data_IF_558333134245
#
_entry.id   IF_558333134245
#
_cell.length_a   1.000
_cell.length_b   1.000
_cell.length_c   1.000
_cell.angle_alpha   90.00
_cell.angle_beta   90.00
_cell.angle_gamma   90.00
#
_symmetry.space_group_name_H-M   'P 1'
#
loop_
_entity.id
_entity.type
_entity.pdbx_description
1 polymer ?
#
# COMPACT_ATOMS: atom_id res chain seq x y z
N UNK A 1 -54.47 18.25 -10.31
CA UNK A 1 -54.78 16.53 -10.39
C UNK A 1 -55.92 16.46 -9.28
N UNK A 2 -56.61 17.75 -8.84
CA UNK A 2 -57.61 17.91 -7.72
C UNK A 2 -59.02 17.54 -8.32
N UNK A 3 -58.96 18.51 -9.57
CA UNK A 3 -60.21 19.31 -9.89
C UNK A 3 -61.59 17.99 -10.57
N UNK A 4 -60.96 16.52 -10.61
CA UNK A 4 -61.92 15.77 -11.83
C UNK A 4 -62.52 14.61 -11.07
N UNK A 5 -62.26 14.71 -9.61
CA UNK A 5 -63.33 13.81 -8.84
C UNK A 5 -64.14 14.07 -7.87
N UNK A 6 -65.13 14.86 -7.80
CA UNK A 6 -66.05 14.30 -7.22
C UNK A 6 -67.61 15.85 -7.45
N UNK A 7 -68.75 15.12 -7.89
CA UNK A 7 -69.69 15.41 -8.03
C UNK A 7 -70.78 16.50 -7.37
N UNK A 8 -70.35 16.01 -5.77
CA UNK A 8 -70.70 17.00 -4.51
C UNK A 8 -69.88 16.98 -3.46
N UNK A 9 -69.56 18.79 -3.28
CA UNK A 9 -68.68 19.33 -2.25
C UNK A 9 -67.15 18.92 -2.39
N UNK A 10 -66.45 20.17 -2.48
CA UNK A 10 -65.19 20.39 -2.72
C UNK A 10 -64.40 19.51 -1.71
N UNK A 11 -63.79 18.48 -2.01
CA UNK A 11 -63.35 17.61 -0.70
C UNK A 11 -62.37 18.22 0.32
N UNK A 12 -62.63 19.88 0.55
CA UNK A 12 -62.13 20.60 1.33
C UNK A 12 -62.66 21.21 2.21
N UNK A 13 -63.26 21.97 3.19
CA UNK A 13 -64.30 22.84 3.82
C UNK A 13 -64.40 24.03 3.49
N UNK A 14 -63.42 24.37 2.81
CA UNK A 14 -63.61 26.09 2.08
C UNK A 14 -64.12 26.19 0.52
N UNK A 15 -64.77 26.96 0.23
CA UNK A 15 -65.33 27.05 -1.51
C UNK A 15 -64.33 28.36 -1.65
N UNK A 16 -63.75 28.04 -2.96
CA UNK A 16 -63.05 28.57 -3.51
C UNK A 16 -61.46 28.85 -3.96
N UNK A 17 -61.02 27.30 -3.22
CA UNK A 17 -59.28 27.45 -3.15
C UNK A 17 -59.01 27.18 -4.51
N UNK A 18 -57.99 28.01 -4.88
CA UNK A 18 -56.87 27.71 -5.84
C UNK A 18 -55.71 26.83 -5.92
N UNK A 19 -55.28 26.72 -6.91
CA UNK A 19 -53.71 25.85 -7.11
C UNK A 19 -52.74 26.39 -6.08
N UNK A 20 -52.70 27.22 -5.66
CA UNK A 20 -51.51 27.85 -4.70
C UNK A 20 -51.86 27.22 -3.29
N UNK A 21 -53.38 27.27 -3.20
CA UNK A 21 -53.81 26.58 -1.60
C UNK A 21 -53.65 25.29 -1.21
N UNK A 22 -53.39 24.65 -2.49
CA UNK A 22 -53.17 23.41 -3.05
C UNK A 22 -51.67 22.66 -2.20
N UNK A 23 -50.88 23.99 -3.10
CA UNK A 23 -49.38 23.43 -2.60
C UNK A 23 -49.04 24.13 -1.17
N UNK A 24 -49.97 24.90 -0.68
CA UNK A 24 -49.49 25.98 0.58
C UNK A 24 -49.79 24.31 1.33
N UNK A 25 -51.07 24.00 1.52
CA UNK A 25 -51.63 22.73 2.60
C UNK A 25 -50.73 21.39 2.07
N UNK A 26 -50.35 21.08 1.53
CA UNK A 26 -49.35 20.26 1.16
C UNK A 26 -47.43 20.63 1.62
N UNK A 27 -47.41 21.66 1.91
CA UNK A 27 -46.33 21.88 2.50
C UNK A 27 -45.95 22.02 3.60
N UNK A 28 -47.50 22.48 3.82
CA UNK A 28 -47.63 22.77 5.89
C UNK A 28 -47.92 21.33 6.40
N UNK A 29 -48.31 20.39 5.54
CA UNK A 29 -48.76 19.06 5.82
C UNK A 29 -47.30 18.50 5.86
N UNK A 30 -46.42 18.25 4.61
CA UNK A 30 -45.59 17.59 4.71
C UNK A 30 -44.13 18.04 5.70
N UNK A 31 -44.50 19.19 6.25
CA UNK A 31 -43.78 20.17 6.97
C UNK A 31 -44.21 19.66 8.59
N UNK A 32 -45.19 18.87 8.50
CA UNK A 32 -45.65 18.76 9.75
C UNK A 32 -46.14 20.20 10.73
N UNK A 33 -46.29 21.46 10.62
CA UNK A 33 -46.68 22.46 10.77
C UNK A 33 -48.57 22.25 10.79
N UNK A 34 -48.80 21.88 9.98
CA UNK A 34 -50.37 20.86 10.39
C UNK A 34 -51.50 22.31 11.28
N UNK A 35 -51.34 23.23 10.34
CA UNK A 35 -51.97 25.21 10.92
C UNK A 35 -53.57 24.39 10.95
N UNK A 36 -54.04 23.89 10.17
CA UNK A 36 -55.64 23.28 10.17
C UNK A 36 -56.49 24.24 9.50
N UNK A 37 -56.10 25.17 8.75
CA UNK A 37 -56.73 25.97 8.16
C UNK A 37 -57.51 25.69 6.93
N UNK A 38 -56.92 24.58 6.60
CA UNK A 38 -57.78 23.93 4.97
C UNK A 38 -57.87 22.26 6.00
N UNK A 39 -58.93 21.93 5.35
CA UNK A 39 -59.52 20.43 6.28
C UNK A 39 -59.66 19.27 4.55
N UNK A 40 -58.62 18.64 4.63
CA UNK A 40 -59.10 17.19 4.06
C UNK A 40 -61.05 16.81 4.51
N UNK A 41 -61.98 17.14 3.63
CA UNK A 41 -63.17 15.94 3.68
C UNK A 41 -63.40 14.91 2.76
N UNK A 42 -64.06 13.96 3.57
CA UNK A 42 -63.98 12.45 3.04
C UNK A 42 -63.20 11.64 2.28
N UNK A 43 -62.72 10.98 1.24
CA UNK A 43 -62.05 10.86 0.30
C UNK A 43 -60.43 11.44 0.16
N UNK A 44 -60.94 12.32 0.08
CA UNK A 44 -59.16 13.32 0.14
C UNK A 44 -58.47 13.11 1.53
N UNK A 45 -59.10 12.77 2.68
CA UNK A 45 -58.42 12.23 3.38
C UNK A 45 -57.28 10.41 3.58
N UNK A 46 -57.86 9.89 2.96
CA UNK A 46 -56.79 8.68 2.42
C UNK A 46 -55.65 9.34 1.60
N UNK A 47 -56.12 10.32 0.62
CA UNK A 47 -55.11 10.52 -0.45
C UNK A 47 -54.27 12.03 0.12
N UNK A 48 -54.84 12.42 0.96
CA UNK A 48 -53.58 12.94 2.19
C UNK A 48 -52.42 12.52 2.71
N UNK A 49 -53.00 11.40 3.46
CA UNK A 49 -52.56 10.76 4.01
C UNK A 49 -51.53 9.43 3.37
N UNK A 50 -51.96 9.32 2.13
CA UNK A 50 -51.30 8.34 1.64
C UNK A 50 -49.89 9.32 1.14
N UNK A 51 -50.46 11.00 0.59
CA UNK A 51 -49.59 11.70 0.38
C UNK A 51 -48.34 12.02 1.44
N UNK A 52 -48.70 12.27 2.62
CA UNK A 52 -47.85 12.36 3.56
C UNK A 52 -46.87 11.25 3.67
N UNK A 53 -47.39 9.71 4.02
CA UNK A 53 -46.43 8.44 4.09
C UNK A 53 -45.75 8.65 2.79
N UNK A 54 -45.74 8.66 1.82
CA UNK A 54 -44.59 9.30 0.58
C UNK A 54 -43.89 9.94 0.89
N UNK A 55 -43.86 11.48 0.93
CA UNK A 55 -43.68 12.36 1.27
C UNK A 55 -42.39 12.07 2.46
N UNK A 56 -42.70 11.30 3.20
CA UNK A 56 -42.08 11.34 4.59
C UNK A 56 -40.84 10.22 4.00
N UNK A 57 -41.26 9.25 3.50
CA UNK A 57 -40.35 8.02 3.09
C UNK A 57 -39.54 8.30 1.82
N UNK A 58 -39.82 9.44 1.03
CA UNK A 58 -39.16 9.88 0.17
C UNK A 58 -37.77 11.13 1.01
N UNK A 59 -38.17 11.87 1.88
CA UNK A 59 -37.46 12.53 2.86
C UNK A 59 -36.30 11.82 3.48
N UNK A 60 -36.81 10.64 3.96
CA UNK A 60 -35.80 9.47 4.71
C UNK A 60 -35.23 8.68 3.88
N UNK A 61 -35.32 8.56 2.66
CA UNK A 61 -34.22 8.04 1.35
C UNK A 61 -33.53 9.19 1.26
N UNK A 62 -33.55 10.45 0.59
CA UNK A 62 -32.95 11.67 0.15
C UNK A 62 -31.87 11.83 1.71
N UNK A 63 -32.56 11.70 3.03
CA UNK A 63 -31.34 12.21 3.84
C UNK A 63 -30.16 11.37 3.82
N UNK A 64 -30.79 9.90 3.98
CA UNK A 64 -30.14 8.61 3.88
C UNK A 64 -28.70 8.65 2.85
N UNK A 65 -29.11 8.78 1.59
CA UNK A 65 -28.06 9.24 0.57
C UNK A 65 -26.98 10.60 0.68
N UNK A 66 -28.09 11.05 1.48
CA UNK A 66 -26.95 12.48 1.33
C UNK A 66 -25.69 12.22 2.98
N UNK A 67 -26.49 11.09 3.36
CA UNK A 67 -25.35 10.95 5.14
C UNK A 67 -24.00 10.10 4.11
N UNK A 68 -25.08 9.40 3.83
CA UNK A 68 -24.28 7.57 3.21
C UNK A 68 -22.99 8.32 2.16
N UNK A 69 -23.09 9.52 1.74
CA UNK A 69 -22.30 9.77 0.74
C UNK A 69 -21.28 11.10 1.74
N UNK A 70 -21.95 12.05 2.49
CA UNK A 70 -20.89 12.21 3.16
C UNK A 70 -19.75 11.39 4.35
N UNK A 71 -20.65 9.77 4.37
CA UNK A 71 -19.66 9.29 5.59
C UNK A 71 -19.33 8.27 4.57
N UNK A 72 -19.14 8.01 3.47
CA UNK A 72 -18.50 7.15 2.61
C UNK A 72 -16.85 8.07 2.23
N UNK A 73 -17.56 9.08 1.79
CA UNK A 73 -16.00 10.63 1.88
C UNK A 73 -15.39 10.62 2.77
N UNK A 74 -15.82 10.27 4.08
CA UNK A 74 -15.12 10.87 5.00
C UNK A 74 -14.08 9.12 5.63
N UNK A 75 -14.81 8.26 5.65
CA UNK A 75 -14.45 6.84 5.81
C UNK A 75 -13.41 6.99 4.58
N UNK A 76 -13.19 7.07 3.59
CA UNK A 76 -12.43 6.91 2.53
C UNK A 76 -10.78 8.08 2.87
N UNK A 77 -11.12 9.11 3.10
CA UNK A 77 -10.21 10.05 3.43
C UNK A 77 -9.46 9.92 4.45
N UNK A 78 -10.04 8.91 5.68
CA UNK A 78 -9.38 8.89 6.64
C UNK A 78 -8.67 7.69 6.46
N UNK A 79 -9.28 6.37 5.68
CA UNK A 79 -7.93 5.27 4.99
C UNK A 79 -6.78 6.06 4.45
N UNK A 80 -7.14 7.02 3.62
CA UNK A 80 -5.73 8.00 3.38
C UNK A 80 -4.74 8.11 3.97
N UNK A 81 -5.67 8.78 4.77
CA UNK A 81 -4.44 9.62 5.53
C UNK A 81 -3.68 8.58 6.76
N UNK A 82 -4.72 7.40 6.81
CA UNK A 82 -3.64 6.76 8.16
C UNK A 82 -2.87 5.70 7.29
N UNK A 83 -3.03 5.24 5.72
CA UNK A 83 -1.58 4.45 5.20
C UNK A 83 -0.73 5.59 4.63
N UNK A 84 -0.94 7.00 4.84
CA UNK A 84 0.22 8.01 4.45
C UNK A 84 0.78 8.07 5.84
N UNK A 85 0.18 8.30 6.78
CA UNK A 85 0.52 7.85 8.12
C UNK A 85 1.69 6.90 8.12
N UNK A 86 1.53 5.90 8.00
CA UNK A 86 2.11 4.31 8.08
C UNK A 86 2.96 4.79 7.52
N UNK A 87 3.11 5.39 6.09
CA UNK A 87 4.25 4.75 5.20
C UNK A 87 5.27 5.93 5.42
N UNK A 88 4.52 7.18 5.97
CA UNK A 88 5.67 8.52 6.84
C UNK A 88 6.33 7.75 8.07
N UNK A 89 5.79 7.28 8.71
CA UNK A 89 6.19 6.60 10.09
C UNK A 89 7.03 5.94 10.02
N UNK A 90 6.98 4.85 8.80
CA UNK A 90 7.89 3.76 7.90
C UNK A 90 9.04 4.32 7.81
N UNK A 91 9.11 5.37 6.83
CA UNK A 91 10.20 6.00 6.19
C UNK A 91 10.95 6.81 7.54
N UNK A 92 10.67 7.12 8.22
CA UNK A 92 10.96 7.87 9.34
C UNK A 92 12.25 6.78 10.19
N UNK A 93 11.57 6.04 10.21
CA UNK A 93 11.94 4.37 10.92
C UNK A 93 13.24 3.87 10.58
N UNK A 94 13.04 4.21 9.08
CA UNK A 94 14.18 3.84 8.14
C UNK A 94 15.31 4.72 7.89
N UNK A 95 14.83 6.06 7.92
CA UNK A 95 16.10 6.68 8.03
C UNK A 95 16.24 6.74 9.28
N UNK A 96 15.63 6.57 10.53
CA UNK A 96 17.01 6.32 11.78
C UNK A 96 17.50 4.73 11.62
N UNK A 97 17.13 3.73 10.99
CA UNK A 97 18.15 2.57 10.75
C UNK A 97 19.13 3.24 9.82
N UNK A 98 19.20 3.88 9.01
CA UNK A 98 20.10 4.63 7.83
C UNK A 98 21.07 5.26 8.85
N UNK A 99 20.69 6.32 9.39
CA UNK A 99 21.73 6.90 10.37
C UNK A 99 22.34 5.78 11.49
N UNK A 100 22.07 5.30 11.67
CA UNK A 100 22.56 4.04 12.45
C UNK A 100 23.82 2.93 12.05
N UNK A 101 23.45 2.89 10.37
CA UNK A 101 24.20 1.90 10.00
C UNK A 101 25.71 3.82 9.55
N UNK A 102 25.06 4.20 9.04
CA UNK A 102 26.26 5.68 8.57
C UNK A 102 27.06 5.63 10.06
N UNK A 103 26.59 5.57 11.83
CA UNK A 103 27.44 5.63 13.09
C UNK A 103 28.04 4.17 13.32
N UNK A 104 27.82 3.42 12.03
CA UNK A 104 28.37 1.86 12.89
C UNK A 104 29.96 1.50 12.33
N UNK A 105 30.57 1.33 13.21
CA UNK A 105 32.58 1.58 13.15
C UNK A 105 32.23 -0.20 13.25
N UNK A 106 31.71 -1.52 13.91
CA UNK A 106 31.74 -2.97 14.26
C UNK A 106 30.47 -3.13 13.62
N UNK A 107 31.26 -4.72 12.88
CA UNK A 107 29.92 -5.58 12.04
C UNK A 107 29.37 -6.16 12.92
N UNK A 108 29.26 -6.42 14.32
CA UNK A 108 28.15 -6.90 14.72
C UNK A 108 26.79 -5.34 14.77
N UNK A 109 27.54 -4.19 14.96
CA UNK A 109 26.39 -3.12 14.71
C UNK A 109 25.54 -3.10 13.57
N UNK A 110 26.69 -2.92 12.23
CA UNK A 110 25.89 -2.89 11.15
C UNK A 110 25.27 -4.80 10.90
N UNK A 111 25.52 -5.72 11.66
CA UNK A 111 24.81 -6.82 11.30
C UNK A 111 23.37 -6.58 12.06
N UNK A 112 23.26 -5.77 13.58
CA UNK A 112 22.01 -5.98 13.91
C UNK A 112 21.27 -4.68 13.62
N UNK A 113 21.94 -3.82 12.63
CA UNK A 113 21.38 -2.87 12.14
C UNK A 113 20.11 -3.70 10.60
N UNK A 114 20.89 -4.26 9.74
CA UNK A 114 20.59 -5.18 9.30
C UNK A 114 19.35 -6.37 9.46
N UNK A 115 19.61 -6.58 10.65
CA UNK A 115 18.26 -7.69 11.01
C UNK A 115 17.45 -6.60 11.56
N UNK A 116 17.28 -5.46 12.24
CA UNK A 116 16.14 -4.30 12.70
C UNK A 116 15.56 -4.09 10.87
N UNK A 117 16.52 -3.72 10.22
CA UNK A 117 15.95 -3.23 9.03
C UNK A 117 14.88 -4.43 7.75
N UNK A 118 15.54 -5.78 8.40
CA UNK A 118 14.67 -6.94 8.26
C UNK A 118 13.40 -7.08 8.35
N UNK A 119 13.26 -6.51 9.74
CA UNK A 119 12.07 -6.81 10.27
C UNK A 119 10.99 -5.34 9.92
N UNK A 120 11.63 -4.45 9.81
CA UNK A 120 10.79 -3.35 9.47
C UNK A 120 10.23 -3.12 8.02
N UNK A 121 11.35 -3.78 7.43
CA UNK A 121 10.98 -4.16 5.72
C UNK A 121 9.87 -5.33 5.69
N UNK A 122 9.73 -6.28 6.60
CA UNK A 122 8.79 -7.31 6.38
C UNK A 122 7.67 -6.90 6.62
N UNK A 123 7.43 -6.10 7.98
CA UNK A 123 6.47 -5.43 8.64
C UNK A 123 5.75 -4.03 7.17
N UNK A 124 6.93 -3.78 6.32
CA UNK A 124 6.40 -2.66 5.55
C UNK A 124 5.55 -3.78 4.33
N UNK A 125 5.93 -4.83 4.01
CA UNK A 125 5.62 -5.43 2.99
C UNK A 125 4.25 -6.23 3.47
N UNK A 126 4.41 -6.73 4.43
CA UNK A 126 2.89 -7.40 5.05
C UNK A 126 1.61 -6.70 5.01
N UNK A 127 1.93 -5.34 5.12
CA UNK A 127 0.99 -3.99 5.13
C UNK A 127 0.43 -3.69 3.91
N UNK A 128 2.00 -3.62 3.03
CA UNK A 128 1.73 -2.91 1.62
C UNK A 128 1.08 -4.00 0.59
N UNK A 129 1.36 -5.32 1.17
CA UNK A 129 0.39 -6.88 0.83
C UNK A 129 -0.94 -6.96 0.69
N UNK A 130 -1.37 -6.56 1.59
CA UNK A 130 -2.79 -6.76 2.67
C UNK A 130 -3.53 -5.46 1.51
N UNK A 131 -3.00 -4.30 1.80
CA UNK A 131 -4.02 -3.00 0.99
C UNK A 131 -4.16 -3.11 -0.62
N UNK A 132 -2.67 -3.84 -0.98
CA UNK A 132 -2.56 -3.82 -2.44
C UNK A 132 -3.67 -5.07 -2.65
N UNK A 133 -3.99 -6.01 -2.04
CA UNK A 133 -5.03 -6.68 -2.76
C UNK A 133 -6.73 -5.79 -2.62
N UNK A 134 -6.72 -4.69 -1.81
CA UNK A 134 -8.00 -3.89 -1.59
C UNK A 134 -8.03 -3.32 -3.02
N UNK A 135 -7.18 -2.70 -3.51
CA UNK A 135 -7.19 -1.92 -4.97
C UNK A 135 -6.95 -0.64 -4.61
N UNK A 136 -7.49 -0.27 -3.39
CA UNK A 136 -7.55 1.30 -2.74
C UNK A 136 -6.24 2.09 -2.71
N UNK A 137 -5.29 1.56 -2.41
CA UNK A 137 -4.01 2.04 -1.79
C UNK A 137 -3.10 3.16 -2.64
N UNK A 138 -2.87 2.21 -3.78
CA UNK A 138 -1.98 3.26 -4.64
C UNK A 138 -3.02 4.72 -5.44
N UNK A 139 -3.70 4.35 -5.62
CA UNK A 139 -5.31 5.32 -6.06
C UNK A 139 -5.10 6.42 -5.06
N UNK A 140 -5.39 6.33 -3.76
CA UNK A 140 -5.93 7.32 -2.95
C UNK A 140 -4.10 7.53 -1.97
N UNK A 141 -3.29 7.18 -2.36
CA UNK A 141 -2.03 7.66 -0.98
C UNK A 141 -1.13 8.34 -2.16
N UNK A 142 -0.75 9.75 -1.63
CA UNK A 142 0.64 10.97 -2.43
C UNK A 142 1.75 9.63 -3.01
N UNK A 143 1.68 10.20 -4.05
CA UNK A 143 3.59 9.50 -4.57
C UNK A 143 4.51 10.20 -3.84
N UNK A 144 4.30 11.19 -3.20
CA UNK A 144 5.68 11.48 -2.32
C UNK A 144 6.13 10.52 -1.62
N UNK A 145 5.04 10.07 -0.52
CA UNK A 145 5.25 8.84 0.89
C UNK A 145 5.79 7.83 0.00
N UNK A 146 5.38 7.32 -1.30
CA UNK A 146 6.09 5.94 -1.69
C UNK A 146 7.14 6.28 -1.81
N UNK A 147 7.32 7.66 -2.85
CA UNK A 147 9.07 8.28 -3.35
C UNK A 147 9.85 8.11 -1.96
N UNK A 148 9.33 8.11 -1.32
CA UNK A 148 10.40 8.99 0.02
C UNK A 148 10.96 7.38 0.74
N UNK A 149 9.87 6.44 0.60
CA UNK A 149 10.40 5.04 0.99
C UNK A 149 11.24 4.65 0.40
N UNK A 150 11.09 4.41 -1.27
CA UNK A 150 11.97 3.85 -1.50
C UNK A 150 13.29 4.92 -1.72
N UNK A 151 13.46 6.27 -1.65
CA UNK A 151 14.53 6.89 -1.45
C UNK A 151 15.40 6.54 -0.44
N UNK A 152 14.61 6.38 1.14
CA UNK A 152 15.31 5.89 2.61
C UNK A 152 16.15 4.36 1.99
N UNK A 153 15.20 3.34 1.08
CA UNK A 153 15.89 2.19 1.22
C UNK A 153 16.92 2.07 0.31
N UNK A 154 16.52 2.51 -1.05
CA UNK A 154 17.60 3.10 -1.58
C UNK A 154 19.35 4.04 -1.06
N UNK A 155 19.25 4.59 0.02
CA UNK A 155 20.20 4.69 0.79
C UNK A 155 20.76 3.89 1.77
N UNK A 156 19.73 3.07 2.27
CA UNK A 156 20.29 1.90 3.24
C UNK A 156 21.13 1.16 2.32
N UNK A 157 20.52 0.75 1.07
CA UNK A 157 21.30 -0.29 0.10
C UNK A 157 22.16 0.00 -0.65
N UNK A 158 22.69 1.46 -0.69
CA UNK A 158 23.88 2.21 -1.53
C UNK A 158 24.92 1.48 -0.28
N UNK A 159 24.64 2.27 0.66
CA UNK A 159 25.50 2.19 2.04
C UNK A 159 26.14 0.38 2.52
N UNK A 160 24.93 -0.23 2.52
CA UNK A 160 25.25 -1.58 2.61
C UNK A 160 25.93 -2.36 1.55
N UNK A 161 25.54 -2.22 0.24
CA UNK A 161 26.92 -2.27 -0.46
C UNK A 161 28.06 -1.84 -0.51
N UNK A 162 28.21 -0.32 -0.26
CA UNK A 162 30.04 -0.20 0.12
C UNK A 162 30.25 -0.52 1.16
N UNK A 163 29.42 -0.97 2.39
CA UNK A 163 30.37 -1.51 3.72
C UNK A 163 30.65 -3.06 2.86
N UNK A 164 29.58 -4.01 2.37
CA UNK A 164 30.02 -5.35 1.82
C UNK A 164 31.11 -5.76 1.00
N UNK A 165 31.42 -4.78 -0.31
CA UNK A 165 32.25 -4.29 -0.92
C UNK A 165 33.88 -5.04 0.00
N UNK A 166 34.14 -5.19 1.28
CA UNK A 166 35.18 -6.28 1.90
C UNK A 166 34.43 -7.58 1.18
N UNK A 167 35.17 -8.50 0.53
CA UNK A 167 34.73 -9.38 0.38
C UNK A 167 34.53 -11.17 1.13
N UNK A 168 35.86 -10.97 2.66
CA UNK A 168 36.49 -12.21 2.96
C UNK A 168 35.55 -12.85 3.82
N UNK A 169 35.26 -11.59 4.54
CA UNK A 169 34.90 -12.10 6.30
C UNK A 169 33.14 -12.29 6.30
N UNK A 170 32.77 -12.12 5.39
CA UNK A 170 30.91 -12.38 5.18
C UNK A 170 30.65 -13.31 5.07
N UNK A 171 32.05 -14.09 4.06
CA UNK A 171 31.60 -15.27 3.23
C UNK A 171 31.45 -16.54 3.90
N UNK A 172 32.27 -16.17 4.80
CA UNK A 172 32.67 -17.16 6.25
C UNK A 172 31.49 -17.56 7.41
N UNK A 173 30.47 -16.16 7.47
CA UNK A 173 29.19 -16.71 8.67
C UNK A 173 28.22 -16.81 7.49
N UNK A 174 27.61 -18.20 7.28
CA UNK A 174 26.34 -18.62 6.90
C UNK A 174 25.16 -17.95 7.62
N UNK A 175 25.31 -17.68 8.25
CA UNK A 175 23.80 -16.93 9.30
C UNK A 175 23.42 -15.79 8.60
N UNK A 176 24.61 -15.17 8.29
CA UNK A 176 24.76 -13.69 8.23
C UNK A 176 24.44 -13.58 6.83
N UNK A 177 25.04 -14.39 6.07
CA UNK A 177 24.66 -14.38 4.31
C UNK A 177 23.14 -14.58 3.99
N UNK A 178 22.70 -15.76 5.26
CA UNK A 178 21.03 -15.62 4.93
C UNK A 178 20.22 -14.83 5.22
N UNK A 179 20.45 -14.08 6.40
CA UNK A 179 19.43 -12.94 6.72
C UNK A 179 19.61 -11.83 5.97
N UNK A 180 20.95 -12.03 4.99
CA UNK A 180 21.02 -10.91 4.14
C UNK A 180 20.16 -11.06 2.56
N UNK A 181 20.01 -12.36 2.19
CA UNK A 181 19.35 -12.84 1.53
C UNK A 181 18.07 -12.24 1.49
N UNK A 182 17.21 -12.75 2.94
CA UNK A 182 15.82 -12.51 3.36
C UNK A 182 15.88 -11.04 2.98
N UNK A 183 16.15 -10.23 3.34
CA UNK A 183 16.27 -8.85 3.53
C UNK A 183 16.23 -8.45 1.91
N UNK A 184 16.94 -8.91 1.19
CA UNK A 184 17.06 -8.27 -0.75
C UNK A 184 15.91 -9.23 -1.18
N UNK A 185 15.24 -10.15 -0.73
CA UNK A 185 14.15 -10.86 -0.94
C UNK A 185 12.79 -10.03 -0.74
N UNK A 186 12.88 -9.82 0.44
CA UNK A 186 11.65 -8.68 0.98
C UNK A 186 11.81 -7.36 0.32
N UNK A 187 12.72 -6.89 -0.05
CA UNK A 187 12.55 -5.49 -0.67
C UNK A 187 12.49 -5.58 -2.37
N UNK A 188 12.99 -6.62 -2.59
CA UNK A 188 12.59 -7.23 -4.48
C UNK A 188 11.24 -7.25 -4.26
N UNK A 189 10.17 -7.80 -3.79
CA UNK A 189 8.85 -8.40 -3.08
C UNK A 189 8.26 -6.68 -3.06
N UNK A 190 8.71 -6.09 -2.55
CA UNK A 190 8.02 -4.48 -1.84
C UNK A 190 8.48 -3.87 -3.43
N UNK A 191 9.49 -4.11 -3.95
CA UNK A 191 9.46 -3.10 -5.47
C UNK A 191 8.42 -3.84 -6.59
N UNK A 192 8.54 -4.80 -6.38
CA UNK A 192 7.55 -5.62 -7.38
C UNK A 192 5.79 -5.26 -7.22
N UNK A 193 5.64 -4.84 -5.60
CA UNK A 193 4.23 -4.50 -5.52
C UNK A 193 4.03 -3.34 -6.09
N UNK A 194 5.10 -2.21 -5.51
CA UNK A 194 4.96 -0.38 -6.11
C UNK A 194 4.97 -0.71 -7.96
N UNK A 195 5.95 -1.46 -8.29
CA UNK A 195 6.15 -1.72 -9.64
C UNK A 195 4.80 -2.02 -10.53
N UNK A 196 4.44 -2.82 -10.06
CA UNK A 196 2.78 -3.05 -10.82
C UNK A 196 1.47 -2.19 -10.43
N UNK A 197 1.92 -1.54 -9.45
CA UNK A 197 0.49 -1.06 -8.84
C UNK A 197 0.56 0.78 -8.78
N UNK A 198 1.96 1.25 -8.75
CA UNK A 198 2.17 2.74 -8.99
C UNK A 198 2.22 3.08 -10.45
N UNK A 199 1.59 4.08 -11.00
CA UNK A 199 1.61 4.68 -11.75
C UNK A 199 2.56 6.15 -12.17
N UNK A 200 2.85 6.43 -10.82
CA UNK A 200 4.07 7.29 -10.99
C UNK A 200 5.67 7.26 -11.61
N UNK A 201 5.81 7.98 -12.73
CA UNK A 201 7.28 7.63 -13.19
C UNK A 201 8.35 7.98 -12.21
N UNK A 202 8.64 8.70 -11.61
CA UNK A 202 9.82 9.17 -10.58
C UNK A 202 9.63 7.82 -9.38
N UNK A 203 8.52 7.62 -8.47
CA UNK A 203 8.58 6.35 -7.77
C UNK A 203 9.28 5.05 -8.57
N UNK A 204 8.19 4.67 -9.36
CA UNK A 204 8.71 3.59 -10.66
C UNK A 204 10.05 3.93 -10.54
N UNK A 205 10.88 4.72 -11.41
CA UNK A 205 12.26 4.76 -11.16
C UNK A 205 12.93 4.34 -10.03
N UNK A 206 12.82 4.99 -8.83
CA UNK A 206 13.94 4.84 -7.41
C UNK A 206 13.41 3.20 -7.22
N UNK A 207 12.01 2.94 -7.11
CA UNK A 207 11.99 1.13 -7.20
C UNK A 207 12.81 0.18 -8.01
N UNK A 208 13.15 0.95 -9.32
CA UNK A 208 13.85 0.02 -10.17
C UNK A 208 15.58 0.47 -9.75
N UNK A 209 15.54 0.98 -9.08
CA UNK A 209 17.49 1.30 -8.31
C UNK A 209 17.19 0.56 -7.33
N UNK A 210 16.62 0.54 -6.48
CA UNK A 210 16.22 -0.15 -5.07
C UNK A 210 16.48 -1.81 -5.60
N UNK A 211 15.34 -2.31 -6.37
CA UNK A 211 16.18 -3.88 -6.97
C UNK A 211 16.84 -4.12 -7.78
N UNK A 212 17.39 -3.40 -8.79
CA UNK A 212 19.02 -2.97 -8.97
C UNK A 212 20.13 -3.30 -7.87
N UNK A 213 19.95 -2.80 -6.82
CA UNK A 213 20.81 -3.06 -5.54
C UNK A 213 20.54 -3.95 -5.04
N UNK A 214 19.52 -4.35 -4.87
CA UNK A 214 19.07 -6.04 -4.36
C UNK A 214 19.81 -6.84 -5.13
N UNK A 215 19.55 -7.12 -6.40
CA UNK A 215 20.62 -7.83 -7.55
C UNK A 215 21.59 -8.08 -7.42
N UNK A 216 22.81 -6.76 -7.81
CA UNK A 216 23.84 -6.35 -7.03
C UNK A 216 24.47 -7.36 -5.78
N UNK A 217 23.81 -6.91 -4.80
CA UNK A 217 24.00 -7.56 -3.11
C UNK A 217 23.92 -9.57 -3.67
N UNK A 218 22.30 -9.50 -3.63
CA UNK A 218 22.70 -11.00 -4.03
C UNK A 218 23.14 -11.46 -5.53
N UNK A 219 24.13 -11.29 -6.48
CA UNK A 219 25.21 -11.89 -7.01
C UNK A 219 26.55 -11.64 -6.20
N UNK A 220 27.13 -10.75 -5.44
CA UNK A 220 28.01 -11.01 -4.78
C UNK A 220 28.02 -11.70 -3.69
N UNK A 221 27.13 -12.27 -3.30
CA UNK A 221 27.05 -13.23 -2.31
C UNK A 221 27.07 -14.61 -3.42
N UNK A 222 26.39 -14.27 -4.18
CA UNK A 222 26.42 -15.85 -4.99
C UNK A 222 28.01 -16.92 -5.50
N UNK A 223 28.67 -15.90 -5.30
CA UNK A 223 30.10 -16.25 -6.42
C UNK A 223 30.89 -17.58 -5.09
N UNK A 224 31.23 -18.39 -6.08
CA UNK A 224 31.87 -19.15 -5.07
C UNK A 224 33.52 -18.92 -4.98
N UNK A 225 34.29 -19.76 -4.17
CA UNK A 225 35.70 -19.21 -3.70
C UNK A 225 36.81 -19.23 -4.32
N UNK A 226 36.29 -19.80 -5.37
CA UNK A 226 37.53 -20.46 -6.57
C UNK A 226 37.79 -19.21 -7.44
N UNK A 227 37.02 -17.73 -8.01
CA UNK A 227 37.40 -17.32 -8.64
C UNK A 227 37.69 -15.37 -8.61
N UNK A 228 38.67 -15.45 -7.36
CA UNK A 228 39.39 -14.60 -6.66
C UNK A 228 40.74 -14.54 -6.66
N UNK A 229 41.12 -15.36 -7.32
CA UNK A 229 42.67 -15.88 -7.40
C UNK A 229 42.80 -15.85 -8.55
N UNK A 230 43.52 -14.88 -9.14
CA UNK A 230 44.13 -14.21 -9.96
C UNK A 230 46.02 -14.66 -10.02
N UNK A 231 45.82 -16.47 -10.62
CA UNK A 231 46.59 -16.81 -10.97
C UNK A 231 48.07 -15.94 -12.08
N UNK A 232 49.14 -15.54 -11.76
CA UNK A 232 49.66 -15.08 -12.45
C UNK A 232 49.99 -15.78 -13.61
N UNK A 233 50.84 -15.13 -14.59
CA UNK A 233 51.13 -16.45 -16.29
C UNK A 233 51.74 -17.56 -15.74
N UNK A 234 50.87 -18.62 -15.49
CA UNK A 234 51.88 -19.95 -15.36
C UNK A 234 53.33 -19.76 -16.49
N UNK A 235 54.40 -19.83 -15.79
CA UNK A 235 55.33 -20.51 -16.89
C UNK A 235 55.66 -21.75 -16.67
N UNK A 236 55.65 -22.69 -17.75
CA UNK A 236 56.10 -23.67 -17.89
C UNK A 236 57.76 -23.55 -17.33
N UNK A 237 57.73 -24.93 -16.80
CA UNK A 237 58.76 -25.75 -16.58
C UNK A 237 58.44 -27.34 -17.14
N UNK A 238 58.88 -28.28 -18.44
CA UNK A 238 59.16 -29.59 -18.44
C UNK A 238 59.42 -30.03 -17.29
N UNK A 239 58.97 -31.30 -16.61
CA UNK A 239 60.00 -32.28 -14.99
C UNK A 239 60.37 -33.03 -16.15
N UNK A 240 61.54 -33.10 -16.82
CA UNK A 240 61.85 -34.90 -17.27
C UNK A 240 61.65 -35.96 -16.00
N UNK A 241 61.38 -37.14 -16.52
CA UNK A 241 61.08 -37.89 -15.66
C UNK A 241 62.47 -38.55 -14.88
N UNK A 242 62.40 -38.92 -13.63
CA UNK A 242 63.25 -39.38 -12.82
C UNK A 242 63.08 -40.69 -12.48
N UNK A 243 64.02 -41.72 -12.41
CA UNK A 243 63.88 -43.32 -12.91
C UNK A 243 63.44 -43.75 -10.96
N UNK A 244 62.83 -44.88 -11.24
CA UNK A 244 62.68 -45.51 -9.89
C UNK A 244 62.69 -47.36 -10.28
N UNK A 245 64.15 -47.39 -10.09
CA UNK A 245 64.45 -49.22 -10.81
C UNK A 245 63.92 -50.31 -9.37
N UNK A 246 64.24 -51.30 -9.68
CA UNK A 246 64.24 -52.42 -8.62
C UNK A 246 62.94 -53.85 -9.02
N UNK A 247 63.69 -54.90 -9.16
CA UNK A 247 63.12 -56.27 -9.70
C UNK A 247 64.06 -57.18 -10.00
N UNK A 248 65.00 -57.54 -10.24
CA UNK A 248 65.35 -59.07 -9.70
C UNK A 248 65.07 -59.84 -10.64
N UNK A 249 65.62 -60.63 -11.83
CA UNK A 249 66.01 -61.93 -12.21
C UNK A 249 66.94 -62.45 -13.56
N UNK A 250 67.81 -63.17 -12.87
CA UNK A 250 68.04 -64.48 -14.10
C UNK A 250 69.06 -64.30 -14.48
N UNK A 251 70.04 -65.65 -14.09
CA UNK A 251 71.32 -66.38 -14.72
C UNK A 251 72.76 -65.36 -14.74
N UNK A 252 73.48 -65.98 -14.29
CA UNK A 252 74.24 -67.22 -14.49
C UNK A 252 75.34 -67.45 -13.28
#
# INVERSE_FOLDING_TARGET
MYSCLTVHGHGVDKPGLGFLDGIYFSIVTVTSLGYGDISPVGLSRLIVGLEVLFGLAIMGIMIAKVTSRRLSYYVQRLFAADAQRYLNSSTDRLDTIRESLNTAEAMDDIWNTVVRLHTETRVLHDYIDLESKQHALFTIISEHSVRRVGTSLEGILSQLTRLLSLPTELRSQANRQTGLLALTTVLDRIALLVLTQCSGQDSLACFRVVRENCKKIRDSLALPPSAVVGDPPSQRVPRDPQPEGGGVGSRR
#
